data_IF_484375372795
#
_entry.id   IF_484375372795
#
_cell.length_a   1.000
_cell.length_b   1.000
_cell.length_c   1.000
_cell.angle_alpha   90.00
_cell.angle_beta   90.00
_cell.angle_gamma   90.00
#
_symmetry.space_group_name_H-M   'P 1'
#
loop_
_entity.id
_entity.type
_entity.pdbx_description
1 polymer ?
#
# COMPACT_ATOMS: atom_id res chain seq x y z
N UNK A 1 4.00 -20.45 -25.76
CA UNK A 1 2.83 -20.05 -25.07
C UNK A 1 1.80 -19.61 -25.50
N UNK A 2 1.03 -19.64 -24.75
CA UNK A 2 -0.16 -19.38 -25.05
C UNK A 2 -0.52 -17.71 -25.15
N UNK A 3 -1.12 -17.18 -25.57
CA UNK A 3 -1.69 -15.31 -25.50
C UNK A 3 -2.10 -15.25 -24.16
N UNK A 4 -2.62 -16.10 -23.41
CA UNK A 4 -3.05 -15.79 -22.13
C UNK A 4 -1.99 -15.62 -20.79
N UNK A 5 -0.58 -16.58 -21.83
CA UNK A 5 0.31 -16.54 -20.21
C UNK A 5 1.04 -15.57 -20.98
N UNK A 6 1.18 -14.91 -21.95
CA UNK A 6 2.18 -13.90 -22.64
C UNK A 6 1.38 -12.59 -22.00
N UNK A 7 -0.19 -12.51 -21.63
CA UNK A 7 -0.65 -11.09 -21.19
C UNK A 7 -0.19 -11.02 -19.61
N UNK A 8 -0.94 -12.87 -18.91
CA UNK A 8 0.06 -12.59 -17.27
C UNK A 8 1.38 -12.41 -16.98
N UNK A 9 2.37 -12.54 -18.27
CA UNK A 9 3.43 -12.31 -17.76
C UNK A 9 3.58 -10.86 -17.41
N UNK A 10 2.86 -10.00 -18.74
CA UNK A 10 3.35 -8.57 -18.75
C UNK A 10 2.63 -7.80 -17.56
N UNK A 11 1.14 -8.71 -17.42
CA UNK A 11 0.66 -7.65 -15.99
C UNK A 11 1.43 -7.66 -14.62
N UNK A 12 2.26 -9.06 -14.27
CA UNK A 12 3.35 -9.27 -14.05
C UNK A 12 4.45 -7.95 -13.85
N UNK A 13 4.75 -8.29 -14.91
CA UNK A 13 6.28 -7.32 -15.58
C UNK A 13 5.86 -5.61 -14.66
N UNK A 14 4.28 -5.52 -15.51
CA UNK A 14 4.16 -3.98 -15.10
C UNK A 14 3.28 -3.62 -13.41
N UNK A 15 3.29 -4.73 -13.07
CA UNK A 15 2.94 -4.80 -11.75
C UNK A 15 4.12 -4.34 -11.16
N UNK A 16 5.61 -5.16 -11.05
CA UNK A 16 6.40 -5.05 -10.73
C UNK A 16 7.25 -3.33 -10.78
N UNK A 17 7.19 -2.88 -12.02
CA UNK A 17 7.68 -1.65 -12.46
C UNK A 17 6.96 -0.85 -11.52
N UNK A 18 5.41 -0.99 -11.87
CA UNK A 18 4.50 0.38 -10.87
C UNK A 18 5.09 0.61 -9.41
N UNK A 19 5.05 -1.01 -8.71
CA UNK A 19 5.57 -1.04 -7.46
C UNK A 19 6.66 -0.21 -6.87
N UNK A 20 7.92 -0.68 -8.01
CA UNK A 20 9.14 0.31 -7.70
C UNK A 20 9.36 1.69 -7.85
N UNK A 21 8.27 1.77 -9.05
CA UNK A 21 8.30 3.62 -9.20
C UNK A 21 7.30 4.14 -8.22
N UNK A 22 6.40 3.79 -7.46
CA UNK A 22 5.98 4.15 -6.41
C UNK A 22 6.87 4.27 -5.01
N UNK A 23 7.18 3.40 -4.87
CA UNK A 23 8.05 2.96 -3.53
C UNK A 23 9.07 3.83 -3.82
N UNK A 24 10.02 3.72 -5.10
CA UNK A 24 11.22 5.54 -4.67
C UNK A 24 10.40 7.16 -4.90
N UNK A 25 9.18 6.90 -5.32
CA UNK A 25 8.64 7.76 -5.53
C UNK A 25 8.40 8.51 -4.16
N UNK A 26 7.97 7.36 -2.87
CA UNK A 26 7.51 8.03 -1.84
C UNK A 26 8.89 8.13 -0.97
N UNK A 27 9.93 7.12 -0.88
CA UNK A 27 11.34 7.40 -0.54
C UNK A 27 11.78 8.67 -0.76
N UNK A 28 11.68 9.32 -2.10
CA UNK A 28 12.42 10.47 -2.38
C UNK A 28 11.91 11.81 -2.06
N UNK A 29 10.61 11.54 -1.48
CA UNK A 29 9.61 12.40 -0.99
C UNK A 29 9.90 12.59 0.26
N UNK A 30 10.76 11.51 1.26
CA UNK A 30 10.81 11.44 2.57
C UNK A 30 10.06 10.54 3.15
N UNK A 31 9.21 9.72 2.61
CA UNK A 31 8.64 8.71 3.16
C UNK A 31 9.08 7.31 3.17
N UNK A 32 9.63 6.39 4.53
CA UNK A 32 9.89 5.18 4.07
C UNK A 32 9.07 4.24 4.10
N UNK A 33 8.14 4.39 2.70
CA UNK A 33 7.08 3.44 2.63
C UNK A 33 6.69 3.16 1.83
N UNK A 34 6.56 1.36 1.77
CA UNK A 34 6.46 0.54 0.37
C UNK A 34 4.76 0.98 -0.18
N UNK A 35 4.28 0.52 -0.92
CA UNK A 35 3.21 -0.10 -1.65
C UNK A 35 2.56 -0.66 -0.87
N UNK A 36 2.99 -1.77 -0.58
CA UNK A 36 1.97 -2.54 0.36
C UNK A 36 2.07 -2.31 1.89
N UNK A 37 2.60 -1.30 2.03
CA UNK A 37 2.57 -0.54 3.55
C UNK A 37 1.21 0.49 3.45
N UNK A 38 1.66 0.98 2.18
CA UNK A 38 0.61 2.13 1.15
C UNK A 38 -0.99 2.12 1.63
N UNK A 39 -0.84 0.23 0.92
CA UNK A 39 -2.50 -0.33 0.52
C UNK A 39 -2.83 0.39 2.15
N UNK A 40 -2.34 -0.46 3.06
CA UNK A 40 -2.74 -1.05 4.22
C UNK A 40 -3.18 0.23 4.88
N UNK A 41 -2.28 1.19 4.63
CA UNK A 41 -2.66 2.65 5.50
C UNK A 41 -4.30 3.07 5.08
N UNK A 42 -4.03 2.80 3.58
CA UNK A 42 -5.50 3.18 2.60
C UNK A 42 -6.58 2.29 3.25
N UNK A 43 -6.52 1.01 3.40
CA UNK A 43 -7.86 0.62 4.24
C UNK A 43 -8.17 0.91 5.77
N UNK A 44 -7.47 1.99 6.38
CA UNK A 44 -6.98 2.32 7.45
C UNK A 44 -7.66 4.17 7.63
N UNK A 45 -7.38 4.65 6.21
CA UNK A 45 -7.96 5.78 6.21
C UNK A 45 -9.42 5.44 6.24
N UNK A 46 -10.11 4.55 5.26
CA UNK A 46 -11.18 4.03 5.49
C UNK A 46 -12.37 3.82 6.31
N UNK A 47 -11.44 3.63 7.07
CA UNK A 47 -12.10 2.93 7.95
C UNK A 47 -11.11 2.58 9.18
N UNK A 48 -11.11 2.98 10.03
CA UNK A 48 -10.02 3.44 11.18
C UNK A 48 -10.19 2.18 12.49
N UNK A 49 -9.53 1.64 13.02
CA UNK A 49 -9.53 1.00 14.19
C UNK A 49 -10.48 -0.27 13.79
N UNK A 50 -9.78 -0.91 12.90
CA UNK A 50 -10.15 -2.45 12.40
C UNK A 50 -9.32 -3.73 12.71
N UNK A 51 -9.98 -4.51 13.04
CA UNK A 51 -9.77 -5.90 13.26
C UNK A 51 -8.65 -6.38 12.42
N UNK A 52 -7.11 -6.79 13.06
CA UNK A 52 -6.12 -7.26 12.05
C UNK A 52 -6.47 -8.68 10.91
N UNK A 53 -7.61 -9.19 10.96
CA UNK A 53 -8.41 -10.50 10.17
C UNK A 53 -8.60 -9.92 9.17
N UNK A 54 -9.96 -8.35 9.42
CA UNK A 54 -10.42 -7.63 8.46
C UNK A 54 -9.23 -7.42 7.47
N UNK A 55 -8.48 -6.34 7.68
CA UNK A 55 -7.14 -6.18 7.15
C UNK A 55 -6.49 -7.28 6.21
N UNK A 56 -6.09 -8.32 7.07
CA UNK A 56 -5.68 -9.54 5.91
C UNK A 56 -6.74 -9.81 4.67
N UNK A 57 -7.96 -9.82 4.93
CA UNK A 57 -9.25 -10.67 3.93
C UNK A 57 -9.63 -9.36 2.82
N UNK A 58 -9.05 -8.05 3.36
CA UNK A 58 -9.16 -6.90 2.44
C UNK A 58 -8.20 -6.96 1.20
N UNK A 59 -7.26 -7.04 2.23
CA UNK A 59 -5.55 -6.92 1.38
C UNK A 59 -5.18 -8.18 0.59
N UNK A 60 -5.96 -9.23 0.89
CA UNK A 60 -6.31 -10.70 0.30
C UNK A 60 -4.75 -10.48 0.44
N UNK A 61 -4.04 -11.26 1.92
CA UNK A 61 -2.72 -11.28 2.55
C UNK A 61 -2.74 -12.38 3.52
N UNK A 62 -1.95 -12.97 3.49
CA UNK A 62 -1.80 -14.07 5.06
C UNK A 62 -1.31 -13.20 6.07
N UNK A 63 -2.08 -14.12 6.83
CA UNK A 63 -1.82 -13.19 8.73
C UNK A 63 0.00 -12.95 9.04
N UNK A 64 1.09 -13.39 7.93
CA UNK A 64 2.23 -13.36 8.90
C UNK A 64 2.78 -12.16 7.42
N UNK A 65 2.43 -12.35 6.57
CA UNK A 65 2.74 -11.05 5.72
C UNK A 65 1.69 -9.54 6.23
N UNK A 66 0.79 -9.28 6.66
CA UNK A 66 0.24 -8.54 7.63
C UNK A 66 0.65 -8.09 8.63
N UNK A 67 1.05 -9.20 9.50
CA UNK A 67 2.02 -8.97 10.85
C UNK A 67 3.46 -7.89 10.38
N UNK A 68 3.94 -8.75 9.17
CA UNK A 68 5.22 -7.52 9.29
C UNK A 68 5.04 -6.71 9.06
N UNK A 69 3.72 -6.92 7.77
CA UNK A 69 3.65 -4.94 7.45
C UNK A 69 3.71 -4.01 8.35
N UNK A 70 2.52 -4.82 9.42
CA UNK A 70 2.14 -3.90 10.76
C UNK A 70 3.32 -3.48 11.86
N UNK A 71 4.33 -4.51 11.91
CA UNK A 71 5.23 -4.48 12.34
C UNK A 71 6.15 -3.28 12.41
N UNK A 72 6.33 -3.00 10.83
CA UNK A 72 7.18 -2.12 10.46
C UNK A 72 6.49 -0.71 10.56
N UNK A 73 5.07 -0.47 10.16
CA UNK A 73 4.37 0.63 10.26
C UNK A 73 4.42 1.02 11.68
N UNK A 74 3.74 0.41 12.43
CA UNK A 74 4.21 0.25 14.42
C UNK A 74 5.70 0.58 14.48
N UNK A 75 6.19 0.33 14.21
CA UNK A 75 7.80 0.77 14.33
C UNK A 75 8.13 1.93 13.70
N UNK A 76 7.68 2.40 12.81
CA UNK A 76 7.90 3.83 12.44
C UNK A 76 6.85 4.81 12.78
N UNK A 77 5.97 4.89 13.63
CA UNK A 77 5.16 5.71 14.03
C UNK A 77 3.86 5.89 12.93
N UNK A 78 3.37 5.08 12.16
CA UNK A 78 1.88 5.14 11.24
C UNK A 78 0.88 4.27 12.29
N UNK A 79 1.09 3.86 12.61
CA UNK A 79 -0.11 2.53 13.50
C UNK A 79 0.12 1.85 15.12
N UNK A 80 -0.54 1.72 15.55
CA UNK A 80 -0.67 1.04 16.88
C UNK A 80 -1.89 -0.13 16.67
N UNK A 81 -0.84 -0.84 17.91
CA UNK A 81 -1.82 -2.45 18.01
C UNK A 81 -2.65 -2.07 18.52
N UNK A 82 -3.52 -2.06 19.44
CA UNK A 82 -4.90 -2.38 20.57
C UNK A 82 -5.30 -4.02 20.30
N UNK A 83 -5.37 -4.61 21.94
CA UNK A 83 -5.38 -5.86 21.75
C UNK A 83 -6.20 -5.81 22.81
N UNK A 84 -7.73 -6.41 22.74
CA UNK A 84 -8.78 -6.43 23.24
C UNK A 84 -8.53 -7.28 24.34
N UNK A 85 -9.05 -6.30 25.95
CA UNK A 85 -8.93 -6.97 27.01
C UNK A 85 -9.32 -8.01 27.43
N UNK A 86 -10.50 -8.79 26.57
CA UNK A 86 -11.70 -9.70 26.71
C UNK A 86 -10.96 -11.00 25.75
N UNK A 87 -10.54 -10.68 24.61
CA UNK A 87 -10.10 -11.64 23.63
C UNK A 87 -9.05 -11.24 23.12
N UNK A 88 -7.78 -11.80 23.99
CA UNK A 88 -6.39 -11.78 23.47
C UNK A 88 -5.85 -12.17 21.62
N UNK A 89 -6.94 -12.58 20.90
CA UNK A 89 -6.41 -12.95 19.65
C UNK A 89 -7.33 -11.88 18.93
N UNK A 90 -7.92 -10.95 19.11
CA UNK A 90 -8.16 -9.70 18.36
C UNK A 90 -7.71 -8.85 18.53
N UNK A 91 -6.77 -8.22 17.42
CA UNK A 91 -5.89 -7.01 17.82
C UNK A 91 -6.55 -6.30 16.86
N UNK A 92 -6.60 -5.04 17.22
CA UNK A 92 -7.24 -3.94 16.45
C UNK A 92 -5.85 -2.83 16.37
N UNK A 93 -5.91 -2.64 14.86
CA UNK A 93 -5.14 -1.81 14.72
C UNK A 93 -6.07 -0.18 14.23
N UNK A 94 -4.87 0.22 15.08
CA UNK A 94 -5.92 1.97 15.04
C UNK A 94 -4.04 3.31 14.19
N UNK A 95 -4.90 4.05 13.49
CA UNK A 95 -3.74 4.81 13.06
C UNK A 95 -3.37 6.00 14.07
N UNK A 96 -2.07 6.40 14.00
CA UNK A 96 -1.46 7.75 14.77
C UNK A 96 -1.65 8.84 14.20
N UNK A 97 -1.54 9.76 15.21
CA UNK A 97 -1.34 11.27 14.66
C UNK A 97 -0.67 11.25 13.54
N UNK A 98 0.66 10.75 13.33
CA UNK A 98 1.50 10.63 12.17
C UNK A 98 0.64 10.12 10.67
N UNK A 99 0.48 8.88 11.38
CA UNK A 99 -0.55 8.04 10.04
C UNK A 99 -1.76 8.64 9.61
N UNK A 100 -2.42 9.74 10.78
CA UNK A 100 -3.23 10.24 9.82
C UNK A 100 -2.64 11.42 8.91
N UNK A 101 -1.64 12.41 9.48
CA UNK A 101 -1.36 13.57 8.87
C UNK A 101 -0.85 13.18 7.61
N UNK A 102 -0.06 11.99 7.46
CA UNK A 102 0.86 11.73 6.49
C UNK A 102 0.12 11.17 4.74
N UNK A 103 -1.24 11.26 5.18
CA UNK A 103 -2.43 10.67 4.06
C UNK A 103 -2.02 11.72 2.98
N UNK A 104 -2.35 12.79 3.14
CA UNK A 104 -2.44 13.99 1.72
C UNK A 104 -0.97 13.90 0.99
N UNK A 105 0.23 13.92 1.75
CA UNK A 105 1.55 13.75 0.99
C UNK A 105 1.44 12.34 0.52
N UNK A 106 1.26 11.18 1.04
CA UNK A 106 1.16 10.23 0.01
C UNK A 106 -0.12 9.44 -1.25
N UNK A 107 -1.04 10.85 -0.70
CA UNK A 107 -1.77 10.35 -1.91
C UNK A 107 -1.43 10.90 -3.03
N UNK A 108 -0.84 12.40 -2.76
CA UNK A 108 -0.58 13.24 -4.05
C UNK A 108 0.99 13.00 -4.58
N UNK A 109 1.83 12.01 -3.60
CA UNK A 109 2.50 11.15 -4.58
C UNK A 109 2.13 10.20 -5.10
N UNK A 110 1.48 9.73 -5.11
CA UNK A 110 0.72 8.45 -6.11
C UNK A 110 -0.19 9.23 -6.80
N UNK A 111 -0.63 10.54 -6.84
CA UNK A 111 -1.58 11.10 -8.07
C UNK A 111 -0.67 11.28 -9.17
N UNK A 112 0.47 11.68 -8.46
CA UNK A 112 1.62 12.58 -9.47
C UNK A 112 2.28 11.34 -10.34
N UNK A 113 2.57 10.06 -9.99
CA UNK A 113 2.92 9.20 -10.15
C UNK A 113 1.98 8.68 -11.48
N UNK A 114 0.48 8.47 -11.24
CA UNK A 114 -0.32 8.27 -11.77
C UNK A 114 -0.45 9.46 -13.26
N UNK A 115 -0.24 10.36 -13.04
CA UNK A 115 -0.30 11.60 -13.94
C UNK A 115 1.27 11.52 -14.97
N UNK A 116 2.29 10.98 -14.38
CA UNK A 116 3.12 10.97 -15.14
C UNK A 116 2.86 9.49 -15.64
N UNK A 117 2.88 8.61 -15.54
CA UNK A 117 2.42 7.42 -16.32
C UNK A 117 1.50 7.90 -17.53
N UNK A 118 0.41 7.98 -17.26
CA UNK A 118 -0.58 8.43 -18.38
C UNK A 118 -0.31 9.04 -19.36
N UNK A 119 0.77 10.89 -18.75
CA UNK A 119 1.16 11.09 -20.34
C UNK A 119 2.22 10.53 -20.72
N UNK A 120 3.21 9.21 -20.22
CA UNK A 120 3.91 8.80 -20.67
C UNK A 120 3.28 7.67 -21.87
N UNK A 121 2.47 7.47 -21.39
CA UNK A 121 1.42 5.93 -22.13
C UNK A 121 1.22 7.03 -23.21
N UNK A 122 0.24 7.88 -23.58
CA UNK A 122 -0.02 8.89 -24.30
C UNK A 122 0.74 9.17 -25.43
N UNK A 123 1.92 9.94 -24.80
CA UNK A 123 2.84 10.09 -25.49
C UNK A 123 3.12 9.25 -27.20
N UNK A 124 3.30 7.22 -25.87
CA UNK A 124 3.84 6.35 -27.05
C UNK A 124 3.14 5.97 -27.73
N UNK A 125 1.32 6.08 -27.34
CA UNK A 125 0.46 6.09 -28.11
C UNK A 125 0.34 7.00 -29.83
N UNK A 126 0.76 8.76 -29.12
CA UNK A 126 1.17 9.32 -30.38
C UNK A 126 2.06 8.81 -31.26
N UNK A 127 3.15 8.54 -30.43
CA UNK A 127 3.97 7.64 -31.94
C UNK A 127 3.78 6.38 -32.38
N UNK A 128 3.37 5.69 -32.20
CA UNK A 128 2.47 4.79 -32.84
C UNK A 128 1.60 4.60 -33.87
#
# INVERSE_FOLDING_TARGET
>A
MTELSELVALLSKAERGYTKILNRSFLNAGFDISREQYELLQVLWKKDNVNQQTISKLLQKDKYNVTKLLNTLQKRGYVQRKMCKEDKRNNFVVLTEKGLESRHALERIEEQVHTDMSFTLSSQELKS
#
